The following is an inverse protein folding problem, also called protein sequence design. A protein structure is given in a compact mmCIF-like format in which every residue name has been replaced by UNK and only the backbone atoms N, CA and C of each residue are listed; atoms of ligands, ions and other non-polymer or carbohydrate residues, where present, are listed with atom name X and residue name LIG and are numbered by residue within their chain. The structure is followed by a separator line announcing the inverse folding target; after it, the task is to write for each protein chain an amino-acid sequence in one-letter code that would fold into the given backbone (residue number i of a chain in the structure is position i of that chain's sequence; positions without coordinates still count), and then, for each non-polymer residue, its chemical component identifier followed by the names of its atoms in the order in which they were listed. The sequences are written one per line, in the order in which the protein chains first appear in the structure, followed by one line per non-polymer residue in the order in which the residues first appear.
data_IF_433335214663
#
_entry.id   IF_433335214663
#
_cell.length_a   1.000
_cell.length_b   1.000
_cell.length_c   1.000
_cell.angle_alpha   90.00
_cell.angle_beta   90.00
_cell.angle_gamma   90.00
#
_symmetry.space_group_name_H-M   'P 1'
#
loop_
_entity.id
_entity.type
_entity.pdbx_description
1 polymer ?
#
# COMPACT_ATOMS: atom_id res chain seq x y z
N UNK A 1 -9.57 15.72 -2.14
CA UNK A 1 -9.19 14.59 -1.67
C UNK A 1 -8.60 15.19 -0.85
N UNK A 2 -8.69 14.11 0.36
CA UNK A 2 -7.93 14.50 1.46
C UNK A 2 -6.36 13.93 1.55
N UNK A 3 -5.66 15.13 1.08
CA UNK A 3 -4.04 15.50 0.77
C UNK A 3 -3.47 15.05 2.26
N UNK A 4 -4.16 14.38 2.83
CA UNK A 4 -3.15 13.85 4.35
C UNK A 4 -2.24 12.69 3.94
N UNK A 5 -0.61 13.60 4.43
CA UNK A 5 0.32 12.29 4.16
C UNK A 5 -0.09 11.17 4.71
N UNK A 6 0.17 9.82 3.84
CA UNK A 6 0.04 8.45 4.40
C UNK A 6 0.38 8.67 5.74
N UNK A 7 -0.44 8.07 6.28
CA UNK A 7 -0.72 7.61 7.98
C UNK A 7 -0.55 6.39 8.35
N UNK A 8 0.25 5.85 8.88
CA UNK A 8 0.20 4.43 9.38
C UNK A 8 -1.05 3.80 9.56
N UNK A 9 -1.78 3.06 8.92
CA UNK A 9 -2.91 2.29 9.10
C UNK A 9 -3.40 2.26 7.92
N UNK A 10 -3.13 3.24 7.49
CA UNK A 10 -3.62 3.58 5.93
C UNK A 10 -3.52 2.42 4.73
N UNK A 11 -4.94 2.25 4.28
CA UNK A 11 -4.79 1.16 3.05
C UNK A 11 -4.23 1.88 1.64
N UNK A 12 -3.01 1.11 0.95
CA UNK A 12 -2.64 1.72 -0.28
C UNK A 12 -2.97 0.65 -1.02
N UNK A 13 -3.47 1.13 -2.05
CA UNK A 13 -3.68 0.10 -2.87
C UNK A 13 -2.93 0.61 -4.43
N UNK A 14 -2.94 -0.29 -5.44
CA UNK A 14 -2.15 0.00 -6.68
C UNK A 14 -2.67 -0.67 -7.84
N UNK A 15 -2.33 0.34 -9.29
CA UNK A 15 -3.15 -0.27 -10.04
C UNK A 15 -4.80 0.01 -10.06
N UNK A 16 -4.79 0.77 -11.74
CA UNK A 16 -5.89 1.75 -11.63
C UNK A 16 -7.20 0.13 -11.62
N UNK A 17 -7.57 -0.80 -11.08
CA UNK A 17 -8.16 -2.18 -11.05
C UNK A 17 -8.36 -1.96 -9.80
N UNK A 18 -7.74 -1.91 -8.54
CA UNK A 18 -7.17 -2.10 -7.07
C UNK A 18 -7.10 -3.43 -6.84
N UNK A 19 -6.31 -4.36 -7.63
CA UNK A 19 -6.42 -5.32 -7.57
C UNK A 19 -5.42 -6.04 -6.65
N UNK A 20 -4.50 -4.89 -6.06
CA UNK A 20 -3.62 -5.44 -5.37
C UNK A 20 -3.93 -4.10 -3.80
N UNK A 21 -3.82 -4.49 -2.63
CA UNK A 21 -3.71 -3.74 -1.57
C UNK A 21 -2.27 -4.22 -0.45
N UNK A 22 -2.04 -2.99 0.14
CA UNK A 22 -1.07 -3.13 1.92
C UNK A 22 -1.59 -2.62 2.52
N UNK A 23 -1.33 -2.67 3.91
CA UNK A 23 -1.15 -1.57 4.51
C UNK A 23 -0.02 -0.42 5.04
N UNK A 24 -0.45 0.60 4.96
CA UNK A 24 0.46 1.24 5.07
C UNK A 24 1.43 1.10 6.64
N UNK A 25 2.37 1.65 7.08
CA UNK A 25 3.17 1.40 8.50
C UNK A 25 4.10 2.45 8.85
N UNK A 26 4.27 3.23 8.08
CA UNK A 26 5.16 4.69 7.58
C UNK A 26 6.44 4.77 7.15
N UNK A 27 7.10 5.63 6.58
CA UNK A 27 8.12 6.20 6.14
C UNK A 27 8.44 5.79 4.90
N UNK A 28 7.36 5.52 3.85
CA UNK A 28 7.17 5.20 2.53
C UNK A 28 7.26 3.76 2.39
N UNK A 29 6.79 3.07 3.57
CA UNK A 29 6.75 1.18 3.62
C UNK A 29 5.25 0.79 3.75
N UNK A 30 4.98 -0.28 3.27
CA UNK A 30 3.57 -1.28 3.40
C UNK A 30 4.14 -2.34 3.86
N UNK A 31 2.60 -3.27 4.84
CA UNK A 31 2.97 -4.42 4.67
C UNK A 31 2.10 -4.93 3.89
N UNK A 32 2.53 -5.70 2.76
CA UNK A 32 1.42 -6.61 1.80
C UNK A 32 1.67 -8.22 1.47
N UNK A 33 1.19 -9.01 0.66
CA UNK A 33 1.51 -9.91 0.07
C UNK A 33 1.57 -9.65 -1.36
N UNK A 34 2.69 -10.17 -2.33
CA UNK A 34 3.37 -9.74 -3.34
C UNK A 34 2.51 -10.10 -4.33
N UNK A 35 2.27 -11.89 -4.14
CA UNK A 35 1.47 -12.38 -4.99
C UNK A 35 1.38 -13.68 -4.72
N UNK A 36 0.57 -14.48 -5.01
CA UNK A 36 -0.23 -15.47 -4.81
C UNK A 36 1.19 -16.50 -4.27
N UNK A 37 0.90 -17.60 -3.63
CA UNK A 37 1.73 -18.64 -3.12
C UNK A 37 3.44 -17.93 -2.05
N UNK A 38 3.25 -16.56 -2.35
CA UNK A 38 4.40 -16.15 -1.37
C UNK A 38 3.64 -15.18 0.29
N UNK A 39 4.57 -15.36 0.78
CA UNK A 39 4.33 -14.91 2.33
C UNK A 39 4.40 -13.31 2.94
N UNK A 40 3.45 -12.95 3.67
CA UNK A 40 3.38 -11.31 3.61
C UNK A 40 4.53 -11.08 4.20
N UNK A 41 4.81 -10.07 3.72
CA UNK A 41 6.68 -8.85 3.59
C UNK A 41 6.43 -7.22 3.49
N UNK A 42 7.35 -6.65 4.00
CA UNK A 42 7.28 -5.24 4.19
C UNK A 42 7.67 -4.63 2.63
N UNK A 43 7.32 -3.80 1.59
CA UNK A 43 7.77 -3.75 0.83
C UNK A 43 7.57 -1.58 0.70
N UNK A 44 7.96 -1.41 -0.54
CA UNK A 44 7.89 0.40 -0.62
C UNK A 44 6.88 0.68 -1.19
N UNK A 45 6.38 1.75 -1.07
CA UNK A 45 5.20 2.56 -1.32
C UNK A 45 5.74 2.89 -2.90
N UNK A 46 5.76 2.13 -3.90
CA UNK A 46 6.35 2.89 -5.25
C UNK A 46 4.94 3.31 -6.05
N UNK A 47 5.56 4.30 -5.89
CA UNK A 47 4.08 5.80 -6.19
C UNK A 47 3.01 5.22 -6.41
N UNK A 48 2.06 5.66 -5.34
CA UNK A 48 1.11 5.39 -4.91
C UNK A 48 -0.32 6.05 -6.11
N UNK A 49 -0.58 5.31 -7.01
CA UNK A 49 -1.74 5.45 -7.63
C UNK A 49 -3.50 5.83 -7.07
N UNK A 50 -3.90 5.91 -5.64
CA UNK A 50 -4.73 6.36 -4.96
C UNK A 50 -5.02 5.83 -3.78
N UNK A 51 -4.80 6.59 -3.05
CA UNK A 51 -5.35 6.84 -0.88
C UNK A 51 -6.87 6.76 -0.92
N UNK A 52 -7.17 6.13 -0.42
CA UNK A 52 -8.89 6.30 0.44
C UNK A 52 -8.24 6.36 1.70
#
# INVERSE_FOLDING_TARGET
MSGGQLQPGDLVFWFSDLHHMGIYIGEGRVIHAPHPGDVVKVGMVDMPSTTI
#
